data_IF_492936741784
#
_entry.id   IF_492936741784
#
_cell.length_a   1.000
_cell.length_b   1.000
_cell.length_c   1.000
_cell.angle_alpha   90.00
_cell.angle_beta   90.00
_cell.angle_gamma   90.00
#
_symmetry.space_group_name_H-M   'P 1'
#
loop_
_entity.id
_entity.type
_entity.pdbx_description
1 polymer ?
#
# COMPACT_ATOMS: atom_id res chain seq x y z
N UNK A 1 -5.77 -13.25 -22.46
CA UNK A 1 -5.44 -12.25 -22.53
C UNK A 1 -4.24 -11.50 -22.03
N UNK A 2 -3.91 -10.66 -22.84
CA UNK A 2 -2.23 -10.34 -22.70
C UNK A 2 -2.60 -9.03 -21.75
N UNK A 3 -1.48 -8.79 -20.34
CA UNK A 3 -0.92 -7.76 -20.12
C UNK A 3 0.96 -7.33 -20.07
N UNK A 4 0.68 -5.92 -20.25
CA UNK A 4 1.72 -5.23 -20.37
C UNK A 4 2.70 -5.27 -19.08
N UNK A 5 1.46 -4.70 -17.99
CA UNK A 5 2.22 -4.06 -17.18
C UNK A 5 1.53 -4.30 -15.94
N UNK A 6 1.73 -5.04 -15.05
CA UNK A 6 0.99 -5.32 -13.04
C UNK A 6 1.98 -4.79 -11.98
N UNK A 7 1.39 -3.91 -11.85
CA UNK A 7 2.14 -3.02 -10.53
C UNK A 7 1.28 -3.63 -9.55
N UNK A 8 2.42 -3.78 -8.18
CA UNK A 8 1.31 -4.54 -6.88
C UNK A 8 2.16 -3.78 -5.83
N UNK A 9 1.18 -2.81 -4.82
CA UNK A 9 2.00 -2.80 -3.50
C UNK A 9 0.76 -3.39 -2.61
N UNK A 10 1.75 -4.67 -1.82
CA UNK A 10 1.05 -5.73 -0.84
C UNK A 10 1.61 -4.94 0.78
N UNK A 11 0.90 -3.67 0.80
CA UNK A 11 0.54 -3.07 1.97
C UNK A 11 -0.07 -4.27 3.30
N UNK A 12 0.36 -3.52 4.22
CA UNK A 12 -0.13 -4.74 5.88
C UNK A 12 -1.89 -3.99 5.62
N UNK A 13 -2.46 -2.90 5.34
CA UNK A 13 -3.85 -2.59 5.34
C UNK A 13 -4.55 -2.75 3.92
N UNK A 14 -3.88 -2.33 3.00
CA UNK A 14 -4.49 -2.69 1.48
C UNK A 14 -4.15 -2.50 0.78
N UNK A 15 -4.19 -3.87 -0.42
CA UNK A 15 -3.58 -4.24 -1.44
C UNK A 15 -3.47 -3.06 -2.45
N UNK A 16 -2.94 -2.76 -3.30
CA UNK A 16 -3.01 -1.53 -4.38
C UNK A 16 -2.27 -2.16 -5.65
N UNK A 17 -3.41 -2.07 -6.97
CA UNK A 17 -2.68 -2.78 -7.92
C UNK A 17 -3.32 -1.54 -9.22
N UNK A 18 -2.06 -1.61 -10.20
CA UNK A 18 -2.25 -0.97 -11.14
C UNK A 18 -2.03 -1.78 -12.04
N UNK A 19 -2.71 -2.20 -13.24
CA UNK A 19 -2.79 -3.21 -14.46
C UNK A 19 -3.22 -2.62 -16.08
N UNK A 20 -2.60 -2.19 -16.47
CA UNK A 20 -2.24 -1.55 -17.36
C UNK A 20 -3.13 0.23 -16.95
N UNK A 21 -2.84 0.05 -16.60
CA UNK A 21 -2.81 1.64 -16.11
C UNK A 21 -4.80 1.81 -15.37
N UNK A 22 -5.04 0.44 -15.38
CA UNK A 22 -6.57 0.10 -14.40
C UNK A 22 -5.99 0.35 -12.66
N UNK A 23 -6.57 0.89 -12.11
CA UNK A 23 -6.35 1.00 -10.56
C UNK A 23 -7.34 0.25 -9.88
N UNK A 24 -7.18 -0.50 -8.90
CA UNK A 24 -7.75 -0.84 -7.99
C UNK A 24 -7.56 -1.47 -6.64
N UNK A 25 -8.13 -1.88 -5.61
CA UNK A 25 -7.78 -2.04 -4.35
C UNK A 25 -8.26 -3.11 -3.27
N UNK A 26 -7.97 -4.28 -3.06
CA UNK A 26 -8.37 -5.29 -2.23
C UNK A 26 -7.74 -5.32 -0.76
N UNK A 27 -8.37 -5.17 0.33
CA UNK A 27 -8.35 -5.29 1.93
C UNK A 27 -7.04 -6.76 2.00
N UNK A 28 -6.51 -6.20 3.10
CA UNK A 28 -5.42 -7.31 3.05
C UNK A 28 -5.60 -8.53 4.30
N UNK A 29 -7.29 -8.58 3.58
CA UNK A 29 -7.86 -10.12 4.82
C UNK A 29 -7.55 -11.13 3.92
N UNK A 30 -7.07 -12.00 4.40
CA UNK A 30 -6.62 -13.24 4.00
C UNK A 30 -6.88 -14.26 4.88
N UNK A 31 -8.23 -15.40 4.79
CA UNK A 31 -8.41 -16.64 5.39
C UNK A 31 -8.64 -17.41 4.93
N UNK A 32 -7.61 -18.83 5.42
CA UNK A 32 -7.87 -19.72 4.65
C UNK A 32 -9.05 -20.83 4.93
N UNK A 33 -9.97 -21.57 4.58
CA UNK A 33 -11.07 -22.35 4.82
C UNK A 33 -11.09 -23.77 4.12
N UNK A 34 -11.68 -24.46 4.85
CA UNK A 34 -11.75 -25.55 4.10
C UNK A 34 -12.58 -25.63 2.97
N UNK A 35 -12.82 -26.88 1.88
CA UNK A 35 -13.58 -26.80 0.58
C UNK A 35 -15.25 -26.79 1.24
N UNK A 36 -15.23 -27.49 2.03
CA UNK A 36 -16.81 -27.60 2.69
C UNK A 36 -17.10 -26.31 2.43
N UNK A 37 -16.53 -25.51 3.66
CA UNK A 37 -16.92 -23.97 4.12
C UNK A 37 -16.99 -23.08 2.62
N UNK A 38 -15.78 -23.30 1.41
CA UNK A 38 -15.76 -23.01 0.40
C UNK A 38 -17.33 -23.46 -0.74
N UNK A 39 -17.07 -24.18 -0.56
CA UNK A 39 -18.01 -24.86 -2.13
C UNK A 39 -19.47 -24.09 -1.11
N UNK A 40 -19.55 -24.59 0.12
CA UNK A 40 -21.48 -23.85 0.73
C UNK A 40 -21.18 -22.42 1.19
N UNK A 41 -19.94 -21.79 0.34
CA UNK A 41 -19.96 -20.05 1.22
C UNK A 41 -21.15 -19.34 0.63
N UNK A 42 -21.75 -19.11 -0.81
CA UNK A 42 -22.25 -18.33 -1.74
C UNK A 42 -23.70 -19.49 -2.14
N UNK A 43 -25.06 -18.69 -0.99
CA UNK A 43 -26.26 -19.07 -1.55
C UNK A 43 -26.86 -18.18 -2.65
N UNK A 44 -26.62 -17.27 -3.12
CA UNK A 44 -26.90 -16.54 -4.64
C UNK A 44 -25.83 -16.03 -5.22
N UNK A 45 -25.64 -16.02 -6.44
CA UNK A 45 -25.04 -15.40 -7.57
C UNK A 45 -24.79 -14.25 -7.82
N UNK A 46 -23.60 -13.69 -8.13
CA UNK A 46 -23.20 -12.72 -8.29
C UNK A 46 -23.27 -12.43 -9.64
N UNK A 47 -24.39 -10.98 -10.16
CA UNK A 47 -24.38 -11.08 -11.95
C UNK A 47 -23.42 -9.76 -11.96
N UNK A 48 -22.89 -8.88 -10.82
CA UNK A 48 -22.66 -7.75 -11.54
C UNK A 48 -20.59 -7.81 -11.26
N UNK A 49 -19.82 -7.57 -11.44
CA UNK A 49 -18.47 -7.74 -11.72
C UNK A 49 -17.64 -6.60 -10.77
N UNK A 50 -18.48 -5.47 -10.34
CA UNK A 50 -18.60 -4.48 -9.56
C UNK A 50 -18.59 -5.22 -7.98
N UNK A 51 -19.39 -5.89 -7.93
CA UNK A 51 -19.36 -6.75 -6.88
C UNK A 51 -18.67 -7.76 -6.50
N UNK A 52 -18.03 -8.30 -7.47
CA UNK A 52 -17.06 -9.56 -7.78
C UNK A 52 -15.69 -9.03 -5.94
N UNK A 53 -15.22 -7.34 -6.30
CA UNK A 53 -14.34 -7.42 -5.78
C UNK A 53 -14.86 -7.47 -3.90
N UNK A 54 -15.55 -7.33 -3.34
CA UNK A 54 -15.97 -7.73 -2.15
C UNK A 54 -16.20 -9.24 -2.00
N UNK A 55 -15.96 -9.95 -2.81
CA UNK A 55 -16.96 -11.66 -2.79
C UNK A 55 -15.58 -12.13 -3.92
N UNK A 56 -14.01 -12.24 -3.86
CA UNK A 56 -13.26 -13.25 -3.65
C UNK A 56 -13.19 -14.10 -3.66
N UNK A 57 -13.62 -15.77 -3.55
CA UNK A 57 -13.33 -16.76 -3.03
C UNK A 57 -12.50 -17.45 -3.87
N UNK A 58 -11.06 -18.22 -3.32
CA UNK A 58 -10.61 -18.38 -4.83
C UNK A 58 -9.95 -19.70 -4.27
N UNK A 59 -9.52 -20.61 -5.26
CA UNK A 59 -8.90 -22.10 -5.11
C UNK A 59 -7.41 -21.96 -5.76
N UNK A 60 -6.63 -22.39 -5.26
CA UNK A 60 -5.14 -22.75 -6.17
C UNK A 60 -4.37 -24.36 -5.20
N UNK A 61 -3.46 -24.61 -6.08
CA UNK A 61 -2.54 -25.82 -5.54
C UNK A 61 -1.33 -25.06 -4.85
N UNK A 62 -1.39 -25.19 -3.75
CA UNK A 62 0.49 -24.92 -2.96
C UNK A 62 0.52 -26.43 -2.35
N UNK A 63 1.86 -26.40 -2.59
CA UNK A 63 2.74 -28.06 -2.18
C UNK A 63 1.82 -28.85 -2.28
N UNK A 64 1.36 -29.12 -3.96
CA UNK A 64 0.82 -30.46 -3.93
C UNK A 64 -0.58 -30.40 -3.53
N UNK A 65 -1.44 -29.31 -2.67
CA UNK A 65 -2.32 -29.38 -2.29
C UNK A 65 -3.35 -27.85 -2.66
N UNK A 66 -4.76 -28.70 -3.16
CA UNK A 66 -5.09 -27.41 -3.22
C UNK A 66 -5.98 -27.20 -2.12
N UNK A 67 -5.99 -25.50 -1.96
CA UNK A 67 -6.16 -24.76 -0.84
C UNK A 67 -6.87 -23.79 -1.03
N UNK A 68 -7.65 -23.08 0.15
CA UNK A 68 -9.04 -22.40 -0.50
C UNK A 68 -9.12 -21.48 0.01
N UNK A 69 -9.26 -20.13 -0.57
CA UNK A 69 -8.85 -18.45 0.18
C UNK A 69 -10.34 -17.42 0.05
N UNK A 70 -10.53 -16.72 1.15
CA UNK A 70 -11.55 -15.95 1.49
C UNK A 70 -10.17 -14.72 1.27
N UNK A 71 -10.42 -14.02 0.54
CA UNK A 71 -10.04 -12.45 -0.07
C UNK A 71 -10.33 -11.12 -0.08
N UNK A 72 -10.08 -10.17 0.60
CA UNK A 72 -10.54 -8.74 0.47
C UNK A 72 -11.53 -8.87 1.44
N UNK A 73 -12.50 -8.17 1.18
CA UNK A 73 -13.85 -8.01 1.84
C UNK A 73 -14.52 -8.81 2.50
N UNK A 74 -14.52 -9.84 1.84
CA UNK A 74 -15.13 -11.28 2.04
C UNK A 74 -14.44 -12.27 3.23
N UNK A 75 -13.03 -11.51 3.75
CA UNK A 75 -12.80 -11.93 4.46
C UNK A 75 -12.60 -11.84 5.97
N UNK A 76 -13.20 -10.10 5.62
CA UNK A 76 -12.75 -9.18 7.00
C UNK A 76 -13.56 -9.97 8.71
N UNK A 77 -14.68 -10.28 7.75
CA UNK A 77 -15.75 -11.02 9.38
C UNK A 77 -14.86 -12.50 10.08
N UNK A 78 -14.08 -12.88 8.90
CA UNK A 78 -13.49 -14.10 9.21
C UNK A 78 -12.28 -13.79 10.33
N UNK A 79 -12.61 -14.24 12.05
CA UNK A 79 -11.51 -14.07 13.22
C UNK A 79 -9.86 -14.35 12.34
N UNK A 80 -9.59 -15.49 12.02
CA UNK A 80 -8.12 -14.67 11.41
C UNK A 80 -7.91 -14.08 10.08
N UNK A 81 -8.65 -13.47 9.75
CA UNK A 81 -8.15 -12.57 8.62
C UNK A 81 -7.01 -11.58 8.58
N UNK A 82 -7.02 -11.18 10.01
CA UNK A 82 -6.04 -9.75 10.42
C UNK A 82 -5.13 -10.66 11.33
N UNK A 83 -4.80 -11.67 11.30
CA UNK A 83 -3.39 -12.35 11.92
C UNK A 83 -1.95 -11.54 11.70
N UNK A 84 -1.82 -10.99 10.75
CA UNK A 84 -1.04 -10.27 10.56
C UNK A 84 -1.07 -8.91 10.91
N UNK A 85 -2.09 -7.74 11.13
CA UNK A 85 -2.69 -6.75 12.15
C UNK A 85 -1.38 -6.58 13.08
N UNK A 86 -0.96 -5.25 13.24
CA UNK A 86 -0.44 -5.26 14.29
C UNK A 86 1.31 -5.53 14.54
N UNK A 87 1.76 -6.61 13.48
CA UNK A 87 3.18 -7.05 13.22
C UNK A 87 3.49 -7.10 11.76
N UNK A 88 5.18 -6.70 11.68
CA UNK A 88 5.88 -6.98 10.81
C UNK A 88 5.71 -8.18 10.09
N UNK A 89 4.99 -8.31 8.87
CA UNK A 89 4.25 -9.61 7.91
C UNK A 89 5.54 -10.02 7.41
N UNK A 90 6.13 -11.11 7.04
CA UNK A 90 7.10 -11.63 6.11
C UNK A 90 6.47 -11.87 4.61
N UNK A 91 6.05 -10.41 3.94
CA UNK A 91 5.71 -10.78 2.92
C UNK A 91 6.54 -11.69 1.84
N UNK A 92 7.67 -11.92 2.12
CA UNK A 92 8.58 -13.35 0.98
C UNK A 92 7.51 -14.91 1.21
N UNK A 93 7.72 -15.00 2.09
CA UNK A 93 7.11 -16.53 2.43
C UNK A 93 5.77 -16.69 3.03
N UNK A 94 5.30 -15.77 3.17
CA UNK A 94 3.65 -16.04 3.54
C UNK A 94 2.66 -16.17 2.33
N UNK A 95 1.83 -16.85 2.30
CA UNK A 95 0.67 -17.47 1.20
C UNK A 95 0.00 -15.96 1.04
N UNK A 96 0.00 -14.59 1.82
CA UNK A 96 -1.07 -13.73 1.34
C UNK A 96 -1.10 -12.80 0.19
N UNK A 97 0.26 -12.41 0.53
CA UNK A 97 0.29 -11.81 -1.52
C UNK A 97 0.28 -12.76 -2.42
N UNK A 98 0.65 -13.64 -2.65
CA UNK A 98 0.32 -14.79 -3.31
C UNK A 98 -0.87 -15.07 -3.68
N UNK A 99 -1.63 -15.21 -2.72
CA UNK A 99 -3.25 -15.43 -2.95
C UNK A 99 -4.11 -14.27 -3.23
N UNK A 100 -3.72 -12.54 -2.52
CA UNK A 100 -4.05 -11.84 -3.12
C UNK A 100 -3.88 -11.17 -4.61
N UNK A 101 -2.25 -11.81 -4.94
CA UNK A 101 -2.60 -11.78 -6.44
C UNK A 101 -2.82 -12.63 -7.42
N UNK A 102 -3.48 -13.56 -7.13
CA UNK A 102 -4.08 -14.79 -7.76
C UNK A 102 -5.44 -13.96 -7.95
N UNK A 103 -6.25 -13.62 -6.48
CA UNK A 103 -7.54 -12.95 -6.56
C UNK A 103 -7.20 -11.73 -7.46
N UNK A 104 -6.70 -10.86 -7.29
CA UNK A 104 -6.42 -9.62 -8.27
C UNK A 104 -6.76 -9.69 -9.89
N UNK A 105 -6.32 -10.95 -10.37
CA UNK A 105 -5.66 -11.22 -11.69
C UNK A 105 -7.19 -11.88 -12.13
N UNK A 106 -7.50 -13.08 -11.02
CA UNK A 106 -8.93 -13.30 -11.31
C UNK A 106 -10.21 -11.94 -11.28
N UNK A 107 -10.26 -11.20 -10.72
CA UNK A 107 -10.93 -9.83 -10.58
C UNK A 107 -10.77 -9.35 -11.67
N UNK A 108 -9.60 -8.97 -12.04
CA UNK A 108 -8.94 -8.04 -13.10
C UNK A 108 -9.41 -8.62 -14.75
N UNK A 109 -9.46 -10.09 -14.73
CA UNK A 109 -9.94 -10.52 -15.91
C UNK A 109 -11.57 -10.30 -16.56
N UNK A 110 -12.69 -10.64 -15.08
CA UNK A 110 -13.98 -10.63 -15.14
C UNK A 110 -14.33 -9.48 -15.48
N UNK A 111 -13.68 -8.08 -15.26
CA UNK A 111 -13.59 -6.81 -15.66
C UNK A 111 -13.24 -6.79 -16.83
N UNK A 112 -12.08 -7.08 -17.47
CA UNK A 112 -11.95 -7.06 -19.08
C UNK A 112 -12.55 -8.12 -19.56
N UNK A 113 -13.57 -9.17 -19.29
CA UNK A 113 -14.01 -9.95 -19.94
C UNK A 113 -15.28 -10.30 -18.80
N UNK A 114 -16.38 -9.58 -19.22
CA UNK A 114 -17.53 -10.12 -17.81
C UNK A 114 -18.33 -11.01 -18.72
N UNK A 115 -18.85 -11.45 -20.35
CA UNK A 115 -19.37 -12.47 -20.44
C UNK A 115 -17.69 -13.63 -20.67
N UNK A 116 -16.69 -13.31 -20.08
CA UNK A 116 -15.49 -14.00 -20.75
C UNK A 116 -15.72 -15.99 -20.45
N UNK A 117 -15.08 -16.89 -21.05
CA UNK A 117 -14.88 -17.80 -21.01
C UNK A 117 -14.92 -18.20 -19.45
N UNK A 118 -15.43 -19.02 -18.63
CA UNK A 118 -15.11 -20.50 -17.41
C UNK A 118 -13.85 -20.56 -17.38
N UNK A 119 -12.91 -20.77 -18.60
CA UNK A 119 -11.23 -20.95 -18.77
C UNK A 119 -10.99 -20.30 -19.39
N UNK A 120 -9.80 -19.56 -19.11
CA UNK A 120 -8.68 -19.16 -19.83
C UNK A 120 -7.36 -18.86 -19.02
N UNK A 121 -6.51 -18.20 -20.17
CA UNK A 121 -5.13 -17.94 -19.76
C UNK A 121 -5.06 -16.12 -19.64
N UNK A 122 -3.66 -15.90 -18.64
CA UNK A 122 -3.18 -14.56 -18.81
C UNK A 122 -2.29 -14.59 -18.89
N UNK A 123 -1.35 -13.86 -19.97
CA UNK A 123 -0.28 -13.85 -19.83
C UNK A 123 0.16 -11.86 -19.45
N UNK A 124 1.04 -12.15 -18.40
CA UNK A 124 1.96 -11.00 -18.03
C UNK A 124 2.99 -10.90 -18.48
N UNK A 125 3.35 -9.68 -19.14
CA UNK A 125 4.78 -9.58 -19.75
C UNK A 125 6.10 -9.19 -18.61
N UNK A 126 5.47 -8.06 -17.92
CA UNK A 126 5.73 -7.76 -16.56
C UNK A 126 5.38 -7.22 -15.37
N UNK A 127 5.08 -7.88 -14.65
CA UNK A 127 5.45 -7.46 -13.07
C UNK A 127 6.24 -6.80 -11.93
N UNK A 128 5.40 -6.28 -11.78
CA UNK A 128 6.72 -4.96 -10.38
C UNK A 128 5.92 -5.44 -9.17
N UNK A 129 6.73 -5.25 -8.09
CA UNK A 129 6.26 -4.96 -6.53
C UNK A 129 7.24 -4.25 -5.40
N UNK A 130 7.25 -4.38 -4.66
CA UNK A 130 8.20 -4.17 -3.65
C UNK A 130 8.17 -4.97 -2.24
N UNK A 131 9.60 -4.45 -1.67
CA UNK A 131 9.33 -5.08 -0.62
C UNK A 131 9.78 -4.01 0.90
N UNK A 132 8.98 -4.04 2.47
CA UNK A 132 9.64 -2.54 3.10
C UNK A 132 11.36 -3.26 3.60
N UNK A 133 11.45 -2.19 4.02
CA UNK A 133 12.42 -1.62 4.23
C UNK A 133 13.48 -3.00 5.35
N UNK A 134 12.72 -2.59 6.46
CA UNK A 134 12.29 -3.76 7.43
C UNK A 134 12.75 -5.21 7.13
N UNK A 135 12.44 -5.87 5.92
CA UNK A 135 12.50 -7.30 5.78
C UNK A 135 13.48 -7.13 4.51
N UNK A 136 14.23 -6.54 4.37
CA UNK A 136 15.34 -6.33 3.30
C UNK A 136 16.31 -6.06 4.21
N UNK A 137 16.44 -5.25 5.58
CA UNK A 137 17.45 -5.54 6.79
C UNK A 137 17.98 -6.61 7.00
N UNK A 138 17.54 -7.71 7.00
CA UNK A 138 17.40 -8.87 7.58
C UNK A 138 18.06 -9.98 6.77
N UNK A 139 18.55 -9.23 5.44
CA UNK A 139 19.39 -10.02 4.40
C UNK A 139 20.50 -8.93 4.47
N UNK A 140 21.58 -10.12 3.72
CA UNK A 140 22.83 -9.41 3.81
C UNK A 140 22.90 -8.09 2.75
N UNK A 141 22.52 -8.30 1.92
CA UNK A 141 22.12 -7.40 0.20
C UNK A 141 20.67 -7.61 0.05
N UNK A 142 20.02 -6.37 0.11
CA UNK A 142 19.08 -6.21 -0.30
C UNK A 142 18.21 -6.66 -1.30
N UNK A 143 19.00 -7.17 -2.56
CA UNK A 143 18.96 -8.11 -4.01
C UNK A 143 18.04 -9.68 -3.73
N UNK A 144 18.82 -9.62 -2.26
CA UNK A 144 18.57 -11.38 -1.93
C UNK A 144 17.04 -11.24 -1.98
N UNK A 145 16.64 -10.21 -0.97
CA UNK A 145 15.09 -10.59 -0.79
C UNK A 145 14.27 -10.06 -2.00
N UNK A 146 15.26 -8.91 -2.43
CA UNK A 146 14.40 -9.11 -3.88
C UNK A 146 13.97 -9.76 -4.84
N UNK A 147 14.92 -10.43 -5.28
CA UNK A 147 14.97 -11.57 -6.01
C UNK A 147 14.25 -13.06 -5.85
N UNK A 148 14.34 -13.42 -4.49
CA UNK A 148 12.79 -13.99 -3.63
C UNK A 148 11.79 -13.26 -4.10
N UNK A 149 11.63 -12.35 -3.72
CA UNK A 149 9.87 -12.19 -4.10
C UNK A 149 9.91 -11.72 -5.14
N UNK A 150 10.55 -11.83 -6.20
CA UNK A 150 10.33 -11.45 -7.74
C UNK A 150 9.97 -12.88 -8.10
N UNK A 151 10.96 -14.12 -7.48
CA UNK A 151 10.57 -15.36 -8.44
C UNK A 151 9.32 -16.24 -7.86
N UNK A 152 8.82 -15.28 -6.91
CA UNK A 152 7.50 -16.42 -6.12
C UNK A 152 6.50 -15.92 -7.27
N UNK A 153 6.66 -14.80 -7.98
CA UNK A 153 5.59 -14.37 -9.22
C UNK A 153 6.04 -14.87 -10.45
N UNK A 154 7.46 -15.22 -11.08
CA UNK A 154 7.47 -15.72 -12.64
C UNK A 154 6.93 -17.55 -12.52
N UNK A 155 6.62 -17.58 -14.05
CA UNK A 155 6.46 -18.24 -13.89
C UNK A 155 4.89 -18.50 -14.55
N UNK A 156 3.89 -20.11 -14.35
CA UNK A 156 3.10 -20.49 -14.37
C UNK A 156 2.53 -20.98 -12.84
N UNK A 157 0.65 -20.34 -13.08
CA UNK A 157 0.06 -20.43 -11.75
C UNK A 157 -1.44 -20.66 -12.23
N UNK A 158 -2.13 -21.35 -11.41
CA UNK A 158 -3.37 -21.51 -11.45
C UNK A 158 -4.08 -21.42 -10.40
N UNK A 159 -5.57 -20.83 -10.81
CA UNK A 159 -5.94 -20.03 -10.15
C UNK A 159 -7.75 -20.43 -10.26
N UNK A 160 -8.38 -21.04 -9.45
CA UNK A 160 -10.10 -21.09 -9.34
C UNK A 160 -10.81 -20.01 -9.13
N UNK A 161 -11.58 -18.86 -9.24
CA UNK A 161 -12.27 -18.33 -8.68
C UNK A 161 -13.84 -19.00 -8.67
N UNK A 162 -14.21 -19.11 -7.24
CA UNK A 162 -15.21 -19.92 -7.03
C UNK A 162 -16.58 -19.09 -6.50
N UNK A 163 -16.78 -18.03 -7.19
CA UNK A 163 -17.96 -16.79 -6.63
C UNK A 163 -19.02 -17.04 -7.58
N UNK A 164 -20.28 -17.68 -6.99
CA UNK A 164 -21.05 -18.31 -7.88
C UNK A 164 -21.63 -17.18 -8.78
N UNK A 165 -21.86 -17.20 -9.77
CA UNK A 165 -22.17 -16.64 -11.19
C UNK A 165 -20.66 -16.14 -11.81
N UNK A 166 -19.99 -16.28 -11.04
CA UNK A 166 -18.64 -15.71 -11.67
C UNK A 166 -17.43 -16.69 -11.71
N UNK A 167 -18.29 -17.78 -11.91
CA UNK A 167 -16.40 -19.18 -11.80
C UNK A 167 -15.88 -18.82 -13.05
N UNK A 168 -14.49 -19.50 -12.64
CA UNK A 168 -13.59 -19.18 -13.55
C UNK A 168 -12.39 -19.52 -13.12
N UNK A 169 -12.03 -20.54 -14.12
CA UNK A 169 -10.34 -21.83 -14.09
C UNK A 169 -9.38 -20.58 -14.88
N UNK A 170 -8.54 -20.00 -14.24
CA UNK A 170 -7.20 -19.12 -14.74
C UNK A 170 -5.88 -19.95 -14.90
N UNK A 171 -5.46 -20.19 -15.87
CA UNK A 171 -3.81 -19.87 -16.32
C UNK A 171 -3.32 -18.29 -15.89
N UNK A 172 -2.54 -18.20 -15.09
CA UNK A 172 -1.80 -16.60 -15.40
C UNK A 172 -0.10 -16.83 -15.46
N UNK A 173 0.45 -17.01 -16.50
CA UNK A 173 1.80 -16.59 -16.94
C UNK A 173 2.46 -15.33 -16.80
N UNK A 174 3.36 -15.45 -15.83
CA UNK A 174 4.25 -14.12 -16.03
C UNK A 174 5.43 -14.41 -16.19
N UNK A 175 5.73 -13.72 -17.13
CA UNK A 175 7.44 -13.66 -17.67
C UNK A 175 8.48 -12.90 -17.20
N UNK A 176 8.21 -11.89 -16.45
CA UNK A 176 9.19 -11.45 -16.02
C UNK A 176 8.41 -10.43 -14.92
N UNK A 177 9.52 -10.60 -13.91
CA UNK A 177 9.21 -9.87 -12.35
C UNK A 177 10.19 -9.19 -11.83
N UNK A 178 10.44 -8.04 -10.93
CA UNK A 178 11.04 -7.44 -10.52
C UNK A 178 10.92 -6.77 -9.03
N UNK A 179 11.20 -6.74 -8.32
CA UNK A 179 10.86 -6.84 -6.96
C UNK A 179 11.71 -4.94 -6.12
N UNK A 180 11.14 -4.13 -6.20
CA UNK A 180 11.80 -2.53 -5.55
C UNK A 180 11.96 -2.34 -4.04
N UNK A 181 12.93 -1.74 -3.62
CA UNK A 181 12.57 -1.17 -1.72
C UNK A 181 11.44 -0.03 -1.79
N UNK A 182 10.26 -0.60 -1.48
CA UNK A 182 9.70 0.23 -0.63
C UNK A 182 9.80 1.64 -0.17
N UNK A 183 9.12 2.26 -0.08
CA UNK A 183 9.73 3.77 0.01
C UNK A 183 10.71 4.56 -0.94
N UNK A 184 11.73 3.94 -0.95
CA UNK A 184 12.97 4.60 -1.87
C UNK A 184 12.30 4.53 -3.16
N UNK A 185 11.59 4.09 -3.90
CA UNK A 185 10.93 3.66 -5.22
C UNK A 185 10.23 4.91 -5.43
N UNK A 186 9.69 5.90 -4.07
CA UNK A 186 8.80 6.66 -4.27
C UNK A 186 9.08 7.96 -4.95
N UNK A 187 10.43 8.29 -5.00
CA UNK A 187 10.97 8.94 -5.05
C UNK A 187 11.26 9.44 -6.79
N UNK A 188 10.67 8.27 -7.21
CA UNK A 188 10.51 8.22 -9.19
C UNK A 188 9.16 8.94 -8.93
N UNK A 189 8.34 8.73 -8.45
CA UNK A 189 7.12 9.53 -8.60
C UNK A 189 7.05 11.22 -7.80
N UNK A 190 7.88 11.64 -7.20
CA UNK A 190 8.67 12.49 -6.53
C UNK A 190 9.15 13.45 -7.98
N UNK A 191 9.81 12.80 -8.76
CA UNK A 191 10.70 13.32 -9.72
C UNK A 191 9.84 13.37 -10.84
N UNK A 192 9.18 12.98 -11.18
CA UNK A 192 8.80 12.69 -12.89
C UNK A 192 6.91 12.46 -12.51
N UNK A 193 6.01 12.69 -13.37
CA UNK A 193 4.69 12.23 -13.18
C UNK A 193 4.30 11.96 -14.99
N UNK A 194 3.10 10.89 -15.03
CA UNK A 194 2.42 10.08 -16.42
C UNK A 194 1.66 11.60 -16.55
N UNK A 195 1.75 12.09 -17.84
CA UNK A 195 0.67 12.97 -18.80
C UNK A 195 0.07 12.38 -20.30
N UNK A 196 -0.88 12.76 -20.11
CA UNK A 196 -1.68 12.14 -21.45
C UNK A 196 -1.12 13.11 -22.19
N UNK A 197 -0.46 12.54 -23.78
CA UNK A 197 -0.12 13.63 -24.52
C UNK A 197 -1.36 12.95 -25.80
N UNK A 198 -2.34 14.10 -25.45
CA UNK A 198 -3.52 14.05 -26.32
C UNK A 198 -3.86 14.25 -27.90
N UNK A 199 -2.20 14.78 -28.50
CA UNK A 199 -1.67 14.70 -29.49
C UNK A 199 -1.29 13.09 -30.23
N UNK A 200 -0.37 13.00 -29.81
CA UNK A 200 0.13 11.29 -29.80
C UNK A 200 -0.63 10.03 -29.51
N UNK A 201 -1.95 10.62 -28.60
CA UNK A 201 -2.23 9.54 -27.64
C UNK A 201 -1.74 8.34 -27.54
N UNK A 202 -0.80 9.62 -26.29
CA UNK A 202 -0.03 8.31 -25.38
C UNK A 202 0.75 8.93 -24.13
N UNK A 203 0.97 7.78 -23.76
CA UNK A 203 1.44 8.11 -22.24
C UNK A 203 2.70 8.42 -22.28
N UNK A 204 3.44 9.84 -21.76
CA UNK A 204 4.73 10.33 -21.85
C UNK A 204 4.74 11.09 -20.44
N UNK A 205 6.38 10.64 -20.05
CA UNK A 205 6.89 10.87 -18.58
C UNK A 205 7.57 11.97 -18.23
N UNK A 206 7.40 13.12 -17.83
CA UNK A 206 7.55 14.44 -17.88
C UNK A 206 8.84 14.55 -16.27
N UNK A 207 9.56 15.84 -15.94
CA UNK A 207 9.97 15.62 -14.83
C UNK A 207 9.32 17.04 -14.00
N UNK A 208 8.60 16.69 -12.89
CA UNK A 208 8.15 17.46 -11.96
C UNK A 208 8.70 18.81 -11.84
N UNK A 209 8.12 19.97 -11.65
CA UNK A 209 8.90 21.57 -11.74
C UNK A 209 9.20 21.37 -10.14
N UNK A 210 8.14 20.88 -9.09
CA UNK A 210 8.27 20.82 -8.01
C UNK A 210 9.25 20.06 -7.24
N UNK A 211 9.81 19.51 -7.80
CA UNK A 211 10.92 18.47 -7.90
C UNK A 211 11.98 19.43 -7.10
N UNK A 212 12.17 20.64 -7.77
CA UNK A 212 13.56 21.50 -7.82
C UNK A 212 14.02 22.21 -6.48
N UNK A 213 12.69 21.92 -5.33
CA UNK A 213 12.73 22.32 -4.32
C UNK A 213 13.87 21.34 -3.68
N UNK A 214 14.13 20.40 -4.07
CA UNK A 214 14.89 19.37 -3.43
C UNK A 214 16.12 19.13 -3.84
N UNK A 215 16.57 19.96 -4.94
CA UNK A 215 17.86 19.86 -5.77
C UNK A 215 19.07 19.72 -5.13
N UNK A 216 19.02 21.01 -4.09
CA UNK A 216 20.15 20.60 -3.14
C UNK A 216 20.39 20.28 -1.67
N UNK A 217 19.18 19.33 -1.62
CA UNK A 217 19.11 19.13 0.00
C UNK A 217 19.03 17.64 -0.31
N UNK A 218 19.45 17.16 0.93
CA UNK A 218 19.43 15.43 1.53
C UNK A 218 18.12 15.39 1.77
N UNK A 219 17.28 14.35 1.85
CA UNK A 219 15.90 14.51 1.66
C UNK A 219 15.69 13.07 2.39
N UNK A 220 14.91 13.02 3.59
CA UNK A 220 14.21 12.22 3.93
C UNK A 220 12.63 11.26 3.57
N UNK A 221 12.74 10.41 2.90
CA UNK A 221 11.44 9.96 2.49
C UNK A 221 10.92 9.08 4.30
N UNK A 222 9.66 9.74 4.43
CA UNK A 222 9.48 8.99 5.75
C UNK A 222 8.17 8.34 5.67
N UNK A 223 7.89 7.16 5.24
CA UNK A 223 7.17 5.73 5.16
C UNK A 223 6.26 5.35 5.71
N UNK A 224 4.63 5.86 6.46
CA UNK A 224 4.03 5.84 7.51
C UNK A 224 2.80 4.76 6.97
N UNK A 225 3.37 3.88 7.20
CA UNK A 225 2.51 2.29 7.37
C UNK A 225 1.28 1.88 8.46
N UNK A 226 0.87 1.11 8.15
CA UNK A 226 -0.24 0.59 9.57
C UNK A 226 0.62 -0.36 10.46
N UNK A 227 1.62 -0.89 9.11
CA UNK A 227 2.60 -2.27 10.42
C UNK A 227 3.96 -1.79 9.79
N UNK A 228 4.03 -0.84 9.67
CA UNK A 228 6.12 -0.66 9.59
C UNK A 228 6.02 0.86 9.79
N UNK A 229 6.93 1.54 10.04
CA UNK A 229 7.42 2.76 9.69
C UNK A 229 8.95 2.44 9.31
N UNK A 230 8.66 3.15 7.69
CA UNK A 230 10.28 2.99 7.44
C UNK A 230 10.84 4.54 7.09
N UNK A 231 12.42 4.84 7.13
CA UNK A 231 12.62 5.78 6.56
C UNK A 231 14.04 5.53 5.78
N UNK A 232 14.12 6.60 4.29
CA UNK A 232 15.34 6.28 3.69
C UNK A 232 15.60 7.92 3.06
N UNK A 233 17.26 8.12 3.36
CA UNK A 233 17.75 9.24 3.20
C UNK A 233 18.21 8.94 1.77
N UNK A 234 17.65 10.22 1.04
CA UNK A 234 18.03 10.01 -0.06
C UNK A 234 19.00 11.12 -0.06
N UNK A 235 20.05 10.73 -1.28
CA UNK A 235 20.86 11.96 -1.93
C UNK A 235 20.50 13.30 -2.21
N UNK A 236 20.97 14.60 -2.35
CA UNK A 236 20.85 15.60 -3.11
C UNK A 236 19.97 15.29 -4.75
N UNK A 237 18.63 16.21 -4.66
CA UNK A 237 17.88 16.03 -5.84
C UNK A 237 17.07 14.65 -6.07
N UNK A 238 16.78 14.21 -4.96
CA UNK A 238 15.81 12.87 -4.60
C UNK A 238 16.47 11.75 -5.66
N UNK A 239 18.00 11.89 -5.42
CA UNK A 239 19.10 11.35 -6.21
C UNK A 239 18.70 9.38 -5.25
N UNK A 240 19.51 8.15 -5.80
CA UNK A 240 19.74 7.21 -5.14
C UNK A 240 20.80 6.99 -3.83
N UNK A 241 19.62 6.27 -2.70
CA UNK A 241 21.11 5.79 -1.41
C UNK A 241 22.16 6.01 -1.60
N UNK A 242 23.02 6.80 -0.95
CA UNK A 242 24.63 6.07 -1.17
C UNK A 242 24.74 4.60 -0.59
N UNK A 243 24.20 4.47 0.45
CA UNK A 243 24.78 2.81 1.54
C UNK A 243 23.36 2.30 1.79
N UNK A 244 23.95 1.29 2.26
CA UNK A 244 22.51 0.60 2.94
C UNK A 244 22.09 1.47 4.46
N UNK A 245 23.46 2.36 5.00
CA UNK A 245 22.69 2.86 6.37
C UNK A 245 22.16 4.09 6.17
N UNK A 246 21.60 4.26 4.91
CA UNK A 246 20.38 5.66 4.60
C UNK A 246 19.06 4.99 4.95
N UNK A 247 18.85 3.34 4.93
CA UNK A 247 17.72 2.96 5.02
C UNK A 247 17.72 2.52 6.33
N UNK A 248 16.66 3.18 7.20
CA UNK A 248 16.24 3.10 8.29
C UNK A 248 14.92 2.48 8.93
N UNK A 249 14.60 1.46 10.12
CA UNK A 249 13.40 1.31 10.26
C UNK A 249 13.13 1.65 11.42
N UNK A 250 12.02 2.42 11.63
CA UNK A 250 11.83 3.14 12.79
C UNK A 250 11.32 2.12 13.72
N UNK A 251 12.36 2.23 15.20
CA UNK A 251 11.42 1.47 16.15
C UNK A 251 10.23 1.96 17.03
N UNK A 252 9.39 2.08 16.35
CA UNK A 252 8.10 2.51 17.24
C UNK A 252 6.95 1.29 17.18
N UNK A 253 6.21 0.85 17.89
CA UNK A 253 4.69 0.59 17.81
C UNK A 253 4.52 0.83 16.59
N UNK A 254 4.14 -0.37 16.06
CA UNK A 254 3.35 -0.16 14.40
C UNK A 254 2.11 0.67 14.71
N UNK A 255 1.68 1.98 13.82
CA UNK A 255 0.53 2.04 13.85
C UNK A 255 -1.05 1.63 14.49
N UNK A 256 -1.30 0.20 13.53
CA UNK A 256 -2.35 -0.40 13.91
C UNK A 256 -2.51 -1.28 15.02
N UNK A 257 -0.74 -1.24 15.77
CA UNK A 257 -0.49 -1.59 17.20
C UNK A 257 -1.23 -0.91 18.27
N UNK A 258 -1.11 0.27 17.97
CA UNK A 258 -1.41 1.58 18.86
C UNK A 258 -2.99 1.58 18.52
N UNK A 259 -3.75 1.04 17.95
CA UNK A 259 -5.07 1.35 17.35
C UNK A 259 -5.68 -0.16 17.78
N UNK A 260 -5.12 -1.17 18.06
CA UNK A 260 -5.37 -1.97 18.84
C UNK A 260 -5.49 -1.94 20.07
N UNK A 261 -4.33 -1.16 20.99
CA UNK A 261 -4.08 -0.98 22.35
C UNK A 261 -5.25 0.10 22.60
N UNK A 262 -5.57 1.64 21.70
CA UNK A 262 -7.12 1.96 22.05
C UNK A 262 -8.28 1.04 21.75
N UNK A 263 -8.55 0.54 20.95
CA UNK A 263 -9.20 -0.17 20.83
C UNK A 263 -10.01 -1.30 21.94
N UNK A 264 -8.68 -1.83 22.73
CA UNK A 264 -9.30 -2.79 23.82
C UNK A 264 -9.44 -1.55 25.01
N UNK A 265 -8.44 -0.61 25.15
CA UNK A 265 -8.52 -0.26 26.84
C UNK A 265 -9.53 0.98 26.89
N UNK A 266 -10.40 1.57 25.27
CA UNK A 266 -11.26 2.61 25.61
C UNK A 266 -11.88 2.46 24.54
N UNK A 267 -12.80 1.94 23.83
CA UNK A 267 -13.29 1.97 22.42
C UNK A 267 -13.96 0.30 22.25
N UNK A 268 -13.70 -0.55 23.34
CA UNK A 268 -14.24 -1.81 23.10
C UNK A 268 -15.75 -2.03 22.62
N UNK A 269 -16.45 -1.35 23.23
CA UNK A 269 -17.95 -1.00 23.33
C UNK A 269 -18.36 -0.40 21.90
N UNK A 270 -17.69 0.02 21.26
CA UNK A 270 -17.99 1.13 19.93
C UNK A 270 -17.23 -0.14 18.30
N UNK A 271 -16.54 -0.77 18.43
CA UNK A 271 -15.75 -1.01 17.38
C UNK A 271 -15.69 -2.87 17.52
N UNK A 272 -16.15 -3.64 16.76
CA UNK A 272 -16.24 -5.02 17.33
C UNK A 272 -14.27 -5.44 17.03
N UNK A 273 -13.56 -4.10 16.01
CA UNK A 273 -12.31 -5.06 15.93
C UNK A 273 -11.45 -3.54 15.09
N UNK A 274 -10.12 -3.53 15.06
CA UNK A 274 -9.23 -2.48 14.77
C UNK A 274 -9.60 -2.22 13.11
N UNK A 275 -10.05 -2.79 12.55
CA UNK A 275 -9.90 -2.33 11.43
C UNK A 275 -10.99 -1.70 11.13
N UNK A 276 -12.27 -1.90 11.76
CA UNK A 276 -13.35 -1.06 11.67
C UNK A 276 -13.23 0.36 12.33
N UNK A 277 -12.08 0.35 13.78
CA UNK A 277 -11.60 1.40 14.54
C UNK A 277 -10.54 2.14 13.33
N UNK A 278 -9.61 1.93 12.52
CA UNK A 278 -9.33 2.48 11.29
C UNK A 278 -10.21 2.82 10.38
N UNK A 279 -11.35 1.98 9.67
CA UNK A 279 -11.84 2.92 8.98
C UNK A 279 -12.79 4.30 9.17
N UNK A 280 -12.79 3.97 11.09
CA UNK A 280 -13.86 5.01 11.29
C UNK A 280 -12.60 6.18 11.22
N UNK A 281 -11.81 6.15 11.56
CA UNK A 281 -10.37 7.32 11.41
C UNK A 281 -10.13 7.89 10.25
N UNK A 282 -10.03 6.61 9.58
CA UNK A 282 -9.58 7.39 7.96
C UNK A 282 -10.68 7.59 7.50
N UNK A 283 -11.93 7.84 7.56
CA UNK A 283 -13.28 8.61 7.15
C UNK A 283 -13.33 9.60 7.69
N UNK A 284 -13.07 10.04 8.75
CA UNK A 284 -13.07 11.51 9.87
C UNK A 284 -11.90 12.48 10.32
N UNK A 285 -10.50 11.65 9.69
CA UNK A 285 -9.45 12.62 9.93
C UNK A 285 -9.34 13.99 9.54
N UNK A 286 -9.82 14.33 8.52
CA UNK A 286 -9.83 15.72 7.59
C UNK A 286 -10.22 16.49 9.00
N UNK A 287 -11.68 16.43 9.22
CA UNK A 287 -12.23 17.15 10.38
C UNK A 287 -11.61 17.50 12.17
N UNK A 288 -11.07 16.64 11.98
CA UNK A 288 -10.44 16.15 13.06
C UNK A 288 -11.38 16.23 14.59
N UNK A 289 -12.56 15.03 14.17
CA UNK A 289 -13.95 15.48 14.79
C UNK A 289 -13.90 13.65 14.94
N UNK A 290 -14.30 13.32 15.93
CA UNK A 290 -14.41 11.83 15.71
C UNK A 290 -15.73 11.43 16.18
N UNK A 291 -16.93 11.65 15.68
CA UNK A 291 -18.25 11.42 16.08
C UNK A 291 -18.86 10.17 15.56
N UNK A 292 -19.05 9.25 16.23
CA UNK A 292 -19.24 7.92 16.10
C UNK A 292 -21.29 7.76 16.31
N UNK A 293 -21.89 7.77 14.76
CA UNK A 293 -23.41 7.77 14.75
C UNK A 293 -23.57 6.30 14.68
N UNK A 294 -24.64 5.60 15.70
CA UNK A 294 -25.15 4.31 16.09
C UNK A 294 -26.31 4.20 14.37
N UNK A 295 -26.30 3.90 13.19
CA UNK A 295 -27.03 3.67 12.21
C UNK A 295 -28.65 3.11 12.96
N UNK A 296 -28.84 2.19 13.78
CA UNK A 296 -29.78 1.77 14.11
C UNK A 296 -30.40 2.79 15.40
N UNK A 297 -29.87 3.43 16.25
CA UNK A 297 -30.79 4.22 17.16
C UNK A 297 -30.66 5.55 17.15
N UNK A 298 -29.60 6.33 16.20
CA UNK A 298 -29.20 7.48 16.16
C UNK A 298 -28.46 8.20 16.97
N UNK A 299 -27.93 7.54 18.08
CA UNK A 299 -27.66 8.40 19.10
C UNK A 299 -26.08 8.18 18.38
N UNK A 300 -25.17 9.45 19.13
CA UNK A 300 -24.16 10.37 18.74
C UNK A 300 -23.18 9.64 19.78
N UNK A 301 -22.06 9.23 19.39
CA UNK A 301 -20.95 9.14 20.98
C UNK A 301 -19.71 9.76 19.97
N UNK A 302 -19.31 10.61 21.23
CA UNK A 302 -17.97 12.00 20.51
C UNK A 302 -16.57 11.28 21.25
N UNK A 303 -15.79 10.55 20.31
CA UNK A 303 -14.46 9.75 20.42
C UNK A 303 -13.44 10.46 20.24
N UNK A 304 -13.50 11.99 19.94
CA UNK A 304 -12.71 13.03 19.42
C UNK A 304 -11.10 12.73 20.23
N UNK A 305 -11.53 13.05 22.03
CA UNK A 305 -10.36 13.04 22.76
C UNK A 305 -9.46 11.71 22.88
N UNK A 306 -10.48 10.61 22.91
CA UNK A 306 -9.45 9.57 23.01
C UNK A 306 -8.57 8.93 21.97
N UNK A 307 -8.77 9.35 20.60
CA UNK A 307 -8.36 9.16 19.30
C UNK A 307 -7.34 10.21 19.41
N UNK A 308 -7.48 11.38 19.15
CA UNK A 308 -6.64 12.39 19.07
C UNK A 308 -5.05 12.49 20.11
N UNK A 309 -5.54 12.04 21.42
CA UNK A 309 -4.64 11.93 21.98
C UNK A 309 -3.73 10.87 21.57
N UNK A 310 -3.95 9.71 21.55
CA UNK A 310 -3.60 8.48 21.00
C UNK A 310 -2.56 9.05 19.94
N UNK A 311 -2.95 9.92 18.82
CA UNK A 311 -2.30 10.45 17.72
C UNK A 311 -1.42 11.40 17.74
N UNK A 312 -1.31 12.12 18.95
CA UNK A 312 -0.75 13.36 19.58
C UNK A 312 0.74 12.79 19.89
N UNK A 313 0.07 11.52 20.82
CA UNK A 313 0.94 10.64 21.54
C UNK A 313 2.23 9.97 19.91
N UNK A 314 1.64 9.34 19.19
CA UNK A 314 2.07 8.85 18.27
C UNK A 314 3.11 9.57 17.55
N UNK A 315 2.73 11.07 17.17
CA UNK A 315 3.32 11.52 16.13
C UNK A 315 4.32 12.35 16.89
N UNK A 316 4.27 12.60 17.92
CA UNK A 316 5.71 13.09 19.16
C UNK A 316 6.63 12.01 19.19
N UNK A 317 6.63 10.63 19.62
CA UNK A 317 7.38 10.00 19.51
C UNK A 317 7.82 9.56 18.33
N UNK A 318 7.41 9.33 17.04
CA UNK A 318 7.63 9.06 15.38
C UNK A 318 8.60 10.28 14.53
N UNK A 319 8.25 12.22 15.25
CA UNK A 319 9.03 12.36 15.21
C UNK A 319 10.51 12.48 15.99
N UNK A 320 10.25 12.38 16.88
CA UNK A 320 11.88 11.84 17.84
C UNK A 320 12.45 10.62 16.98
N UNK A 321 12.24 9.90 17.02
CA UNK A 321 12.14 8.75 16.39
C UNK A 321 13.36 8.74 14.75
N UNK A 322 12.52 9.79 14.06
CA UNK A 322 12.70 10.32 12.64
C UNK A 322 13.57 11.13 12.57
N UNK A 323 13.88 11.87 13.25
CA UNK A 323 14.42 13.34 13.21
C UNK A 323 16.08 12.21 13.86
N UNK A 324 16.54 11.61 14.73
CA UNK A 324 17.23 11.47 15.47
C UNK A 324 18.56 11.06 14.79
N UNK A 325 18.09 9.91 14.22
CA UNK A 325 18.84 8.85 13.21
C UNK A 325 19.98 9.59 12.24
N UNK A 326 19.29 10.31 11.79
CA UNK A 326 19.63 11.06 10.15
C UNK A 326 20.20 12.30 10.75
N UNK A 327 20.01 13.14 11.80
CA UNK A 327 20.63 14.44 11.94
C UNK A 327 22.22 14.82 12.83
N UNK A 328 22.68 13.12 13.20
CA UNK A 328 24.38 13.38 13.45
C UNK A 328 25.27 13.45 12.41
N UNK A 329 24.95 13.01 11.26
CA UNK A 329 25.44 12.87 9.40
C UNK A 329 25.37 14.07 8.90
N UNK A 330 24.35 14.76 8.62
CA UNK A 330 23.73 15.31 7.60
C UNK A 330 24.92 16.57 8.00
N UNK A 331 25.60 16.88 6.30
CA UNK A 331 26.09 18.14 5.95
C UNK A 331 25.66 19.01 5.97
N UNK A 332 24.27 19.39 5.99
CA UNK A 332 23.67 20.17 5.43
C UNK A 332 22.04 20.32 5.44
N UNK A 333 20.96 21.57 5.31
CA UNK A 333 19.87 21.26 5.75
C UNK A 333 19.16 20.13 5.52
N UNK A 334 18.20 18.92 6.29
CA UNK A 334 17.46 17.84 5.76
C UNK A 334 16.32 18.34 5.46
N UNK A 335 15.41 17.75 4.41
CA UNK A 335 14.35 18.03 4.10
C UNK A 335 13.84 16.11 4.53
N UNK A 336 12.39 16.42 4.82
CA UNK A 336 11.92 15.64 5.00
C UNK A 336 10.56 15.16 4.76
N UNK A 337 10.17 14.33 3.51
CA UNK A 337 9.16 14.07 3.04
C UNK A 337 7.97 12.84 3.46
N UNK A 338 7.17 12.93 4.14
CA UNK A 338 5.77 12.19 4.97
C UNK A 338 5.07 11.29 3.92
N UNK A 339 5.19 9.95 3.54
CA UNK A 339 4.62 9.68 3.05
C UNK A 339 3.82 8.02 3.89
N UNK A 340 3.22 7.31 3.03
CA UNK A 340 2.06 6.43 3.32
C UNK A 340 0.95 6.04 3.85
N UNK A 341 -0.55 5.17 4.26
CA UNK A 341 -1.38 5.57 4.30
C UNK A 341 -1.48 6.20 5.92
N UNK A 342 -0.78 6.52 6.38
CA UNK A 342 -1.07 7.14 7.95
C UNK A 342 -0.50 8.51 8.10
N UNK A 343 0.38 8.55 6.98
CA UNK A 343 0.62 10.00 7.16
C UNK A 343 0.16 11.22 6.81
N UNK A 344 -0.82 11.49 6.24
CA UNK A 344 -2.03 11.96 5.80
C UNK A 344 -3.13 12.33 7.57
N UNK A 345 -3.02 11.14 7.44
CA UNK A 345 -3.70 11.13 9.36
C UNK A 345 -3.06 11.73 10.73
N UNK A 346 -1.79 11.52 10.58
CA UNK A 346 -1.15 11.97 11.72
C UNK A 346 -0.58 13.63 11.43
N UNK A 347 -0.31 13.64 9.80
CA UNK A 347 -0.14 14.71 9.30
C UNK A 347 -0.52 16.58 10.17
N UNK A 348 -1.14 16.62 11.19
CA UNK A 348 -1.75 17.62 11.95
C UNK A 348 -0.83 17.49 13.04
N UNK A 349 -0.57 16.57 13.29
CA UNK A 349 0.56 16.24 15.07
C UNK A 349 1.37 16.59 14.65
N UNK A 350 2.24 15.40 13.53
CA UNK A 350 3.52 15.30 13.05
C UNK A 350 4.06 17.27 13.20
N UNK A 351 2.94 18.12 12.61
CA UNK A 351 3.67 19.61 12.51
C UNK A 351 3.74 20.10 13.66
N UNK A 352 2.49 19.84 14.83
CA UNK A 352 2.41 20.58 16.25
C UNK A 352 3.87 19.90 17.02
N UNK A 353 4.34 18.73 16.41
CA UNK A 353 5.32 17.71 17.17
C UNK A 353 6.43 18.52 16.72
N UNK A 354 6.83 18.44 15.20
CA UNK A 354 7.85 19.29 14.74
C UNK A 354 8.08 20.19 15.25
N UNK A 355 7.28 21.30 15.06
CA UNK A 355 7.16 23.07 15.95
C UNK A 355 7.54 23.01 17.34
N UNK A 356 6.85 22.03 18.35
CA UNK A 356 6.97 22.38 19.68
C UNK A 356 8.62 21.60 19.93
N UNK A 357 9.04 20.97 19.20
CA UNK A 357 10.83 20.45 19.16
C UNK A 357 11.92 21.41 18.72
N UNK A 358 11.55 21.82 17.52
CA UNK A 358 12.16 23.06 16.56
C UNK A 358 11.21 24.18 16.76
N UNK A 359 11.27 24.75 15.38
CA UNK A 359 10.13 26.20 15.40
C UNK A 359 9.34 26.24 14.03
N UNK A 360 8.40 26.76 13.72
CA UNK A 360 7.22 27.01 12.59
C UNK A 360 8.71 26.93 11.50
N UNK A 361 9.58 27.69 11.51
CA UNK A 361 10.15 27.92 10.07
C UNK A 361 10.94 27.12 9.68
N UNK A 362 11.30 25.85 10.69
CA UNK A 362 11.93 24.60 10.09
C UNK A 362 10.78 23.51 9.54
N UNK A 363 9.58 23.73 10.90
CA UNK A 363 8.72 23.09 10.26
C UNK A 363 7.53 23.12 9.06
N UNK A 364 7.79 24.05 8.38
CA UNK A 364 7.52 24.93 6.99
C UNK A 364 8.43 24.90 5.75
N UNK A 365 9.49 25.34 5.91
CA UNK A 365 10.69 24.80 4.78
C UNK A 365 11.44 23.54 4.78
N UNK A 366 11.26 22.54 5.89
CA UNK A 366 11.96 21.58 6.03
C UNK A 366 11.00 19.90 6.02
N UNK A 367 9.93 19.86 6.53
CA UNK A 367 8.88 19.28 6.53
C UNK A 367 7.88 19.33 5.50
N UNK A 368 7.45 18.39 4.79
CA UNK A 368 6.70 18.36 3.78
C UNK A 368 5.59 16.92 3.44
N UNK A 369 4.72 17.17 3.14
CA UNK A 369 3.28 16.15 3.09
C UNK A 369 3.11 16.31 1.97
N UNK A 370 2.52 14.63 1.40
CA UNK A 370 2.69 14.80 -0.18
C UNK A 370 1.68 15.81 -0.90
N UNK A 371 0.74 16.06 -0.41
CA UNK A 371 -0.47 17.15 -0.72
C UNK A 371 -0.42 18.43 -1.04
N UNK A 372 1.26 18.88 -0.29
CA UNK A 372 1.80 19.48 -0.06
C UNK A 372 2.27 20.14 -1.35
N UNK A 373 3.25 19.29 -1.90
CA UNK A 373 3.99 18.87 -2.97
C UNK A 373 3.84 19.30 -4.15
N UNK A 374 2.34 18.36 -4.90
CA UNK A 374 2.57 18.48 -5.94
C UNK A 374 0.96 19.18 -6.51
N UNK A 375 1.22 20.26 -7.46
CA UNK A 375 -0.02 21.14 -7.96
C UNK A 375 -1.00 20.43 -8.52
N UNK A 376 -1.81 21.05 -8.77
CA UNK A 376 -2.96 20.16 -9.25
C UNK A 376 -2.72 20.69 -11.19
N UNK A 377 -2.40 19.53 -11.17
CA UNK A 377 -2.56 19.51 -12.90
C UNK A 377 -3.19 18.27 -13.26
N UNK A 378 -4.41 18.72 -13.84
CA UNK A 378 -4.89 18.40 -14.76
C UNK A 378 -4.93 17.29 -15.79
N UNK A 379 -3.93 17.54 -16.33
CA UNK A 379 -3.17 16.05 -17.81
C UNK A 379 -2.73 15.82 -17.03
N UNK A 380 -2.03 15.29 -15.70
CA UNK A 380 -1.68 14.49 -14.94
C UNK A 380 -2.44 12.98 -14.75
N UNK A 381 -2.18 11.75 -15.44
CA UNK A 381 -2.18 10.45 -15.03
C UNK A 381 -1.87 10.08 -13.50
N UNK A 382 -3.01 9.37 -12.76
CA UNK A 382 -2.76 8.38 -12.00
C UNK A 382 -1.82 9.65 -10.91
N UNK A 383 -2.34 10.61 -10.65
CA UNK A 383 -1.37 11.79 -9.25
C UNK A 383 -0.89 10.99 -7.75
N UNK A 384 0.20 10.61 -7.35
CA UNK A 384 0.44 10.31 -6.90
C UNK A 384 -0.29 10.70 -5.26
N UNK A 385 -1.07 9.79 -4.46
CA UNK A 385 -1.18 9.88 -3.08
C UNK A 385 -0.43 9.39 -2.21
N UNK A 386 -0.33 10.10 -0.90
CA UNK A 386 0.49 9.57 0.34
C UNK A 386 0.84 7.97 0.09
N UNK A 387 -1.01 7.24 -0.09
CA UNK A 387 -0.86 5.89 -0.15
C UNK A 387 -0.33 5.07 -1.66
N UNK A 388 0.00 5.70 -2.51
CA UNK A 388 0.10 5.51 -4.08
C UNK A 388 1.14 5.88 -4.11
N UNK A 389 2.12 6.38 -3.87
CA UNK A 389 3.11 7.27 -4.58
C UNK A 389 4.37 5.90 -5.20
N UNK A 390 4.04 4.93 -4.16
CA UNK A 390 4.77 4.16 -4.39
C UNK A 390 4.32 3.10 -5.72
N UNK A 391 3.39 3.01 -5.71
CA UNK A 391 2.67 2.23 -6.83
C UNK A 391 2.56 3.24 -8.31
N UNK A 392 2.45 4.25 -8.04
CA UNK A 392 3.11 5.25 -9.34
C UNK A 392 4.14 5.80 -9.81
N UNK A 393 5.26 5.38 -8.68
CA UNK A 393 6.50 5.05 -9.17
C UNK A 393 7.03 3.84 -10.13
N UNK A 394 6.25 2.59 -9.25
CA UNK A 394 6.69 1.51 -10.27
C UNK A 394 5.49 1.66 -11.59
N UNK A 395 4.95 1.95 -12.11
CA UNK A 395 4.31 2.63 -13.03
C UNK A 395 5.30 3.34 -13.96
N UNK A 396 5.40 4.48 -13.38
CA UNK A 396 6.39 5.09 -14.07
C UNK A 396 7.56 4.38 -14.76
N UNK A 397 8.43 4.07 -13.91
CA UNK A 397 9.60 2.98 -14.02
C UNK A 397 9.25 2.23 -15.45
N UNK A 398 7.78 1.44 -15.36
CA UNK A 398 7.15 0.42 -16.31
C UNK A 398 7.32 1.11 -17.80
N UNK A 399 7.09 2.12 -17.46
CA UNK A 399 6.82 3.17 -18.89
C UNK A 399 8.16 3.40 -19.75
N UNK A 400 8.91 4.20 -18.86
CA UNK A 400 10.52 4.31 -19.12
C UNK A 400 11.23 2.74 -19.79
N UNK A 401 11.18 2.04 -19.39
CA UNK A 401 11.88 0.61 -19.72
C UNK A 401 11.08 0.33 -21.16
N UNK A 402 10.10 0.49 -21.52
CA UNK A 402 9.33 0.21 -22.93
C UNK A 402 9.74 1.23 -23.75
N UNK A 403 10.35 2.47 -23.78
CA UNK A 403 11.57 3.39 -24.86
C UNK A 403 12.58 2.52 -24.91
N UNK A 404 13.35 2.23 -24.03
CA UNK A 404 14.41 1.36 -24.00
C UNK A 404 15.00 -0.29 -25.03
N UNK A 405 13.59 -0.75 -25.55
CA UNK A 405 13.45 -1.78 -26.05
C UNK A 405 12.87 -1.08 -28.16
#
# INVERSE_FOLDING_TARGET
>A
MKIERLNGDFGNSTNNFLVDSYYFEIPTCVAEVSKEKAESHFTNTVDDVEDLLDRLLISTVIDDVERYFMVGKLAEDNPYSNSHVGKMHDKINSPIPYAVFLAAMAYYYKVKNPDGENVAEIEVDNMKMMLPIWLLKKEDKFSIGQNKMANRFIGEHSVKLLTSGMETDLTISVKNSKCYIESEVGRWALKYKMINDKENNTTIIEKRIESKKFDDNETVLVDIGGGSTDAVLLAKGLNTPVSKDSFQVIQIVPFLGNLEKLLKEKLIEHFPDVRSLEKFIVANYKNQKYILKNPNTGNKFDLTEPIVEMLKEYAELLVYKVMEPFSSDAKGVLKYIYIGGEAPILAPYIKEAVKAKTNEEIMENNHFFLSEIFDDDKTEIFKPAARTINLAALEILSLNEKKSN
#
